data_IF_347855417792
#
_entry.id   IF_347855417792
#
_cell.length_a   1.000
_cell.length_b   1.000
_cell.length_c   1.000
_cell.angle_alpha   90.00
_cell.angle_beta   90.00
_cell.angle_gamma   90.00
#
_symmetry.space_group_name_H-M   'P 1'
#
loop_
_entity.id
_entity.type
_entity.pdbx_description
1 polymer ?
#
# COMPACT_ATOMS: atom_id res chain seq x y z
N UNK A 1 14.43 -8.95 -3.06
CA UNK A 1 13.85 -9.71 -3.91
C UNK A 1 13.01 -10.36 -3.01
N UNK A 2 12.09 -9.78 -2.89
CA UNK A 2 10.17 -10.63 -1.99
C UNK A 2 10.07 -11.78 -2.69
N UNK A 3 10.09 -13.32 -1.80
CA UNK A 3 9.47 -13.69 -2.31
C UNK A 3 8.30 -14.07 -2.20
N UNK A 4 7.50 -14.69 -2.81
CA UNK A 4 6.14 -14.82 -2.69
C UNK A 4 5.80 -16.50 -2.77
N UNK A 5 5.05 -17.08 -1.27
CA UNK A 5 4.98 -18.38 -1.65
C UNK A 5 3.31 -18.37 -2.37
N UNK A 6 2.67 -18.66 -3.37
CA UNK A 6 1.12 -18.87 -4.36
C UNK A 6 1.00 -17.98 -4.78
N UNK A 7 -0.36 -17.11 -5.31
CA UNK A 7 -0.85 -16.38 -6.32
C UNK A 7 -1.11 -15.36 -4.97
N UNK A 8 -1.19 -14.01 -5.33
CA UNK A 8 -1.24 -12.70 -5.42
C UNK A 8 -3.22 -12.52 -5.79
N UNK A 9 -3.63 -12.11 -4.22
CA UNK A 9 -4.91 -11.70 -4.32
C UNK A 9 -5.60 -11.04 -3.76
N UNK A 10 -6.56 -10.47 -3.04
CA UNK A 10 -6.90 -9.35 -2.58
C UNK A 10 -6.70 -8.81 -1.61
N UNK A 11 -6.83 -10.72 -0.05
CA UNK A 11 -6.56 -10.85 0.52
C UNK A 11 -5.52 -11.46 1.05
N UNK A 12 -4.54 -10.90 -0.21
CA UNK A 12 -3.08 -11.04 0.31
C UNK A 12 -2.39 -10.03 1.10
N UNK A 13 -1.91 -9.98 2.44
CA UNK A 13 -1.55 -9.36 3.21
C UNK A 13 -0.21 -8.76 2.85
N UNK A 14 -0.17 -7.23 3.37
CA UNK A 14 1.13 -6.59 3.45
C UNK A 14 2.01 -6.77 4.10
N UNK A 15 1.22 -5.97 5.62
CA UNK A 15 2.29 -6.48 6.67
C UNK A 15 2.02 -7.44 7.75
N UNK A 16 2.29 -7.16 8.95
CA UNK A 16 2.52 -8.30 9.74
C UNK A 16 2.87 -9.62 9.79
N UNK A 17 2.88 -10.05 10.78
CA UNK A 17 3.36 -11.89 10.50
C UNK A 17 3.16 -12.90 9.50
N UNK A 18 2.55 -12.29 8.52
CA UNK A 18 2.06 -12.72 7.31
C UNK A 18 2.47 -11.75 6.32
N UNK A 19 2.88 -10.69 6.28
CA UNK A 19 2.79 -9.68 5.47
C UNK A 19 4.20 -9.93 4.47
N UNK A 20 4.28 -9.63 3.09
CA UNK A 20 5.09 -9.63 2.06
C UNK A 20 6.16 -8.76 2.39
N UNK A 21 5.84 -7.53 3.22
CA UNK A 21 6.96 -6.36 3.32
C UNK A 21 6.93 -6.38 4.94
N UNK A 22 8.17 -6.04 5.10
CA UNK A 22 9.00 -5.10 6.36
C UNK A 22 8.74 -4.30 6.37
N UNK A 23 9.03 -3.06 7.25
CA UNK A 23 8.88 -1.76 7.61
C UNK A 23 9.48 -1.11 6.67
N UNK A 24 10.55 -1.52 5.60
CA UNK A 24 11.37 -0.55 4.85
C UNK A 24 10.69 -0.90 3.85
N UNK A 25 10.71 -2.13 3.23
CA UNK A 25 10.22 -2.73 2.02
C UNK A 25 8.70 -2.24 1.68
N UNK A 26 7.83 -2.37 3.03
CA UNK A 26 6.60 -1.31 2.64
C UNK A 26 6.59 -0.10 2.40
N UNK A 27 7.76 1.27 2.58
CA UNK A 27 7.83 1.96 2.64
C UNK A 27 8.37 2.55 0.75
N UNK A 28 9.39 1.88 0.94
CA UNK A 28 9.75 1.45 -0.55
C UNK A 28 8.50 1.62 -1.63
N UNK A 29 8.08 0.32 -0.85
CA UNK A 29 6.86 0.14 -1.91
C UNK A 29 5.83 0.83 -2.58
N UNK A 30 5.06 1.92 -1.40
CA UNK A 30 4.24 2.71 -1.14
C UNK A 30 4.69 3.98 -2.01
N UNK A 31 6.22 4.16 -2.01
CA UNK A 31 6.72 5.50 -2.97
C UNK A 31 6.85 5.17 -4.34
N UNK A 32 7.01 4.04 -4.54
CA UNK A 32 6.66 3.38 -6.20
C UNK A 32 5.19 3.04 -6.63
N UNK A 33 5.02 2.85 -5.59
CA UNK A 33 3.45 3.02 -6.12
C UNK A 33 2.60 4.49 -6.40
N UNK A 34 3.29 5.32 -5.53
CA UNK A 34 2.74 6.79 -5.74
C UNK A 34 3.11 7.03 -7.46
N UNK A 35 3.94 6.79 -7.47
CA UNK A 35 5.62 6.83 -8.78
C UNK A 35 4.12 6.71 -9.98
N UNK A 36 4.03 5.21 -9.82
CA UNK A 36 3.33 4.65 -10.94
C UNK A 36 1.68 5.24 -10.95
N UNK A 37 1.18 5.37 -10.06
CA UNK A 37 -0.22 6.24 -10.25
C UNK A 37 -0.35 7.28 -10.80
N UNK A 38 1.26 7.94 -10.78
CA UNK A 38 1.09 9.66 -11.23
C UNK A 38 1.23 9.51 -12.74
N UNK A 39 2.60 8.82 -12.82
CA UNK A 39 3.12 8.30 -14.17
C UNK A 39 1.37 8.18 -15.15
N UNK A 40 0.82 6.67 -14.61
CA UNK A 40 -0.66 6.52 -15.34
C UNK A 40 -1.90 7.25 -15.30
N UNK A 41 -1.83 8.35 -14.56
CA UNK A 41 -3.12 8.85 -14.11
C UNK A 41 -2.65 10.32 -14.38
N UNK A 42 -1.60 11.21 -14.11
CA UNK A 42 -1.55 12.17 -13.90
C UNK A 42 -1.81 12.78 -12.68
N UNK A 43 -1.88 12.06 -11.49
CA UNK A 43 -2.15 12.45 -10.13
C UNK A 43 -1.17 12.10 -9.21
N UNK A 44 -1.03 13.54 -8.51
CA UNK A 44 -0.14 13.28 -7.93
C UNK A 44 -0.86 13.18 -5.74
N UNK A 45 -0.56 12.17 -5.59
CA UNK A 45 -1.49 11.46 -4.32
C UNK A 45 -0.14 10.87 -3.00
N UNK A 46 -0.47 11.29 -1.66
CA UNK A 46 0.31 10.97 -0.86
C UNK A 46 -0.35 9.86 -0.30
N UNK A 47 -0.05 8.41 -0.41
CA UNK A 47 -0.44 7.96 0.45
C UNK A 47 -0.17 7.36 1.91
N UNK A 48 1.17 7.71 2.12
CA UNK A 48 2.34 7.79 3.20
C UNK A 48 1.92 8.61 4.36
N UNK A 49 1.02 9.51 4.42
CA UNK A 49 1.29 10.89 5.44
C UNK A 49 1.13 10.42 6.98
N UNK A 50 1.51 11.61 7.48
CA UNK A 50 1.25 11.38 9.20
C UNK A 50 0.30 10.72 9.77
N UNK A 51 -0.88 11.39 9.30
CA UNK A 51 -1.97 11.33 9.25
C UNK A 51 -2.34 9.45 9.77
N UNK A 52 -2.04 9.01 7.83
CA UNK A 52 -2.10 7.27 8.15
C UNK A 52 -1.81 6.70 8.69
N UNK A 53 0.21 6.96 9.20
CA UNK A 53 0.65 6.24 9.72
C UNK A 53 0.04 6.02 11.37
N UNK A 54 -0.57 7.55 11.71
CA UNK A 54 -1.07 7.50 13.04
C UNK A 54 -2.27 6.64 13.19
N UNK A 55 -2.81 6.54 12.27
CA UNK A 55 -4.33 5.83 12.59
C UNK A 55 -4.39 4.47 12.65
N UNK A 56 -5.32 4.21 13.57
CA UNK A 56 -5.54 3.13 14.37
C UNK A 56 -5.78 1.46 13.29
N UNK A 57 -5.97 2.23 12.19
CA UNK A 57 -6.51 1.39 10.90
C UNK A 57 -5.40 1.46 9.81
N UNK A 58 -4.62 0.59 9.84
CA UNK A 58 -3.46 1.12 8.45
C UNK A 58 -4.09 0.85 7.20
N UNK A 59 -4.12 1.41 6.24
CA UNK A 59 -4.94 0.93 5.01
C UNK A 59 -4.09 0.25 4.28
N UNK A 60 -2.88 -0.33 5.07
CA UNK A 60 -1.66 -1.00 4.52
C UNK A 60 -1.88 -2.34 4.98
N UNK A 61 -2.84 -2.96 5.68
CA UNK A 61 -3.43 -4.12 6.01
C UNK A 61 -3.16 -5.25 4.60
N UNK A 62 -4.00 -5.52 4.01
CA UNK A 62 -3.72 -6.21 2.56
C UNK A 62 -4.29 -5.27 1.08
N UNK A 63 -4.19 -5.73 -0.02
CA UNK A 63 -4.63 -5.38 -1.19
C UNK A 63 -5.73 -4.76 -1.32
N UNK A 64 -7.00 -5.71 -0.81
CA UNK A 64 -8.32 -5.25 -1.13
C UNK A 64 -8.14 -3.73 0.14
N UNK A 65 -7.90 -3.51 1.10
CA UNK A 65 -7.88 -2.30 2.16
C UNK A 65 -6.77 -1.41 1.63
N UNK A 66 -5.64 -1.37 1.05
CA UNK A 66 -5.17 -0.69 0.07
C UNK A 66 -5.78 0.37 -1.03
N UNK A 67 -6.24 -0.99 -1.94
CA UNK A 67 -6.88 -0.54 -3.26
C UNK A 67 -8.53 0.78 -2.87
N UNK A 68 -8.82 0.08 -1.99
CA UNK A 68 -10.31 1.16 -1.10
C UNK A 68 -9.65 2.01 -0.59
N UNK A 69 -8.63 2.32 -0.10
CA UNK A 69 -8.26 3.59 0.82
C UNK A 69 -7.15 4.68 -0.64
N UNK A 70 -7.00 4.06 -1.70
CA UNK A 70 -7.02 4.68 -2.74
C UNK A 70 -7.76 5.47 -3.56
N UNK A 71 -8.97 4.47 -3.44
CA UNK A 71 -10.16 4.99 -4.65
C UNK A 71 -10.84 6.30 -3.46
N UNK A 72 -10.24 6.20 -2.17
CA UNK A 72 -11.19 7.63 -1.70
C UNK A 72 -10.37 8.71 -1.74
N UNK A 73 -9.18 8.41 -1.66
CA UNK A 73 -7.93 9.39 -1.97
C UNK A 73 -8.96 10.85 -2.99
N UNK A 74 -9.29 11.78 -3.04
CA UNK A 74 -9.49 12.51 -4.21
C UNK A 74 -11.24 12.44 -3.85
N UNK A 75 -12.24 12.11 -3.05
CA UNK A 75 -13.12 12.18 -2.71
C UNK A 75 -13.55 13.72 -1.51
#
# INVERSE_FOLDING_TARGET
DISIEGELNNETRLIGSAGIFDSMDLVSFIVELEEVINDAFSTDIELANDSVMSSRTSPFINISTLSDYILKINN
#
